data_IF_417752406021
#
_entry.id   IF_417752406021
#
_cell.length_a   1.000
_cell.length_b   1.000
_cell.length_c   1.000
_cell.angle_alpha   90.00
_cell.angle_beta   90.00
_cell.angle_gamma   90.00
#
_symmetry.space_group_name_H-M   'P 1'
#
loop_
_entity.id
_entity.type
_entity.pdbx_description
1 polymer ?
#
# COMPACT_ATOMS: atom_id res chain seq x y z
N UNK A 1 -25.94 -35.68 9.33
CA UNK A 1 -24.73 -35.15 10.04
C UNK A 1 -24.41 -33.80 9.02
N UNK A 2 -24.95 -32.89 9.77
CA UNK A 2 -24.19 -31.46 9.18
C UNK A 2 -23.10 -30.80 8.94
N UNK A 3 -21.98 -30.75 8.38
CA UNK A 3 -21.09 -29.58 8.29
C UNK A 3 -21.50 -28.47 8.48
N UNK A 4 -21.63 -27.73 9.89
CA UNK A 4 -21.86 -26.19 9.76
C UNK A 4 -20.47 -25.73 8.77
N UNK A 5 -20.31 -25.36 8.00
CA UNK A 5 -19.34 -24.54 7.29
C UNK A 5 -19.63 -23.38 8.33
N UNK A 6 -18.48 -23.41 8.90
CA UNK A 6 -18.14 -22.54 10.21
C UNK A 6 -16.95 -21.39 9.27
N UNK A 7 -17.71 -20.79 8.36
CA UNK A 7 -16.60 -19.36 7.61
C UNK A 7 -16.76 -18.39 9.25
N UNK A 8 -15.58 -18.13 9.43
CA UNK A 8 -15.29 -17.50 10.56
C UNK A 8 -15.38 -15.80 9.68
N UNK A 9 -16.57 -15.42 10.25
CA UNK A 9 -17.51 -14.19 10.01
C UNK A 9 -15.96 -12.91 10.17
N UNK A 10 -14.83 -12.82 9.10
CA UNK A 10 -14.18 -11.55 9.37
C UNK A 10 -14.75 -10.42 9.97
N UNK A 11 -14.15 -10.00 11.25
CA UNK A 11 -14.89 -9.18 11.61
C UNK A 11 -14.09 -7.65 11.12
N UNK A 12 -15.28 -6.22 10.96
CA UNK A 12 -14.98 -5.02 10.38
C UNK A 12 -15.59 -4.11 10.91
N UNK A 13 -14.57 -3.14 11.19
CA UNK A 13 -15.09 -1.70 12.00
C UNK A 13 -14.76 -0.62 10.91
N UNK A 14 -15.68 0.63 10.34
CA UNK A 14 -14.44 1.65 10.34
C UNK A 14 -14.34 2.57 11.47
N UNK A 15 -13.02 3.00 11.45
CA UNK A 15 -12.66 3.92 12.24
C UNK A 15 -12.37 5.44 12.26
N UNK A 16 -11.36 6.22 11.50
CA UNK A 16 -11.59 7.41 11.60
C UNK A 16 -12.11 7.50 10.15
N UNK A 17 -13.23 8.81 10.28
CA UNK A 17 -13.80 9.50 9.08
C UNK A 17 -13.17 10.33 8.88
N UNK A 18 -12.27 10.71 7.22
CA UNK A 18 -12.48 11.80 6.63
C UNK A 18 -13.17 12.57 6.29
N UNK A 19 -14.19 12.47 5.10
CA UNK A 19 -15.63 13.42 5.01
C UNK A 19 -16.19 12.02 3.90
N UNK A 20 -17.42 13.12 3.23
CA UNK A 20 -18.00 12.64 2.02
C UNK A 20 -17.55 13.20 0.62
N UNK A 21 -18.10 12.20 -0.16
CA UNK A 21 -17.70 12.76 -1.44
C UNK A 21 -18.20 13.46 -2.24
N UNK A 22 -17.85 14.57 -2.90
CA UNK A 22 -18.29 15.99 -3.69
C UNK A 22 -19.72 16.35 -4.12
N UNK A 23 -19.61 15.07 -5.39
CA UNK A 23 -20.47 14.76 -6.16
C UNK A 23 -21.74 14.25 -5.81
N UNK A 24 -21.17 12.95 -5.38
CA UNK A 24 -22.20 12.27 -4.58
C UNK A 24 -21.64 11.97 -2.52
N UNK A 25 -22.85 12.82 -2.22
CA UNK A 25 -22.40 12.59 -0.76
C UNK A 25 -22.82 11.65 0.12
N UNK A 26 -23.01 10.41 -0.85
CA UNK A 26 -23.35 9.00 -0.15
C UNK A 26 -22.10 8.35 -0.04
N UNK A 27 -20.71 8.53 -0.79
CA UNK A 27 -20.17 8.04 -0.77
C UNK A 27 -18.83 8.52 0.64
N UNK A 28 -18.96 7.69 1.40
CA UNK A 28 -17.67 7.91 2.40
C UNK A 28 -16.78 7.84 2.25
N UNK A 29 -15.70 8.97 3.09
CA UNK A 29 -14.06 8.69 3.17
C UNK A 29 -13.77 8.73 4.22
N UNK A 30 -12.30 7.10 4.64
CA UNK A 30 -12.17 7.24 6.11
C UNK A 30 -10.70 7.32 5.26
N UNK A 31 -10.06 7.38 6.78
CA UNK A 31 -8.62 7.47 7.24
C UNK A 31 -8.38 6.28 7.70
N UNK A 32 -9.24 5.26 8.74
CA UNK A 32 -9.00 3.92 9.23
C UNK A 32 -10.10 2.99 9.08
N UNK A 33 -9.51 1.62 9.27
CA UNK A 33 -10.53 0.88 9.48
C UNK A 33 -9.73 -0.43 10.63
N UNK A 34 -11.02 -0.96 11.36
CA UNK A 34 -10.10 -2.30 11.79
C UNK A 34 -10.58 -3.32 10.51
N UNK A 35 -10.32 -4.31 10.77
CA UNK A 35 -10.21 -5.50 9.89
C UNK A 35 -9.56 -6.53 10.77
N UNK A 36 -10.65 -7.88 11.35
CA UNK A 36 -10.01 -8.94 11.90
C UNK A 36 -8.99 -8.25 13.20
N UNK A 37 -9.21 -7.32 13.96
CA UNK A 37 -8.80 -7.37 14.61
C UNK A 37 -7.65 -6.47 14.45
N UNK A 38 -7.03 -5.87 13.57
CA UNK A 38 -6.35 -5.20 12.67
C UNK A 38 -6.59 -3.70 12.15
N UNK A 39 -5.86 -2.96 12.88
CA UNK A 39 -6.16 -1.53 12.55
C UNK A 39 -5.55 -1.13 11.28
N UNK A 40 -5.53 -0.65 10.13
CA UNK A 40 -5.09 -0.24 8.69
C UNK A 40 -5.80 1.11 8.48
N UNK A 41 -4.91 1.90 7.90
CA UNK A 41 -4.60 3.33 8.30
C UNK A 41 -4.33 4.27 6.47
N UNK A 42 -4.38 4.92 6.57
CA UNK A 42 -4.17 5.56 5.14
C UNK A 42 -2.22 5.49 5.28
N UNK A 43 -1.99 5.33 4.24
CA UNK A 43 -0.54 4.94 3.87
C UNK A 43 0.34 3.84 4.31
N UNK A 44 -0.53 3.47 5.38
CA UNK A 44 0.33 1.45 5.71
C UNK A 44 -0.04 1.06 4.41
N UNK A 45 1.70 0.13 4.26
CA UNK A 45 1.35 -0.87 3.46
C UNK A 45 0.99 -1.92 3.50
N UNK A 46 0.77 -2.56 2.34
CA UNK A 46 -0.35 -4.07 2.84
C UNK A 46 0.39 -5.07 1.53
N UNK A 47 -0.28 -6.34 1.99
CA UNK A 47 -0.02 -7.17 0.91
C UNK A 47 -1.52 -7.75 0.45
N UNK A 48 -1.92 -7.60 -1.13
CA UNK A 48 -3.25 -8.18 -2.30
C UNK A 48 -2.86 -9.26 -2.12
N UNK A 49 -3.35 -10.41 -2.13
CA UNK A 49 -3.61 -11.57 -2.82
C UNK A 49 -4.80 -11.36 -4.19
N UNK A 50 -4.19 -12.42 -5.45
CA UNK A 50 -4.75 -12.90 -6.27
C UNK A 50 -4.76 -13.98 -6.58
N UNK A 51 -5.70 -14.78 -6.53
CA UNK A 51 -6.34 -16.04 -6.66
C UNK A 51 -4.96 -16.44 -8.10
N UNK A 52 -4.51 -15.85 -9.02
CA UNK A 52 -3.78 -16.35 -9.93
C UNK A 52 -2.02 -16.26 -9.80
N UNK A 53 -2.12 -15.58 -8.81
CA UNK A 53 -0.54 -15.28 -8.48
C UNK A 53 -0.33 -16.28 -7.29
N UNK A 54 1.26 -16.55 -6.96
CA UNK A 54 1.68 -17.45 -6.53
C UNK A 54 2.01 -16.31 -5.19
N UNK A 55 2.77 -14.91 -5.24
CA UNK A 55 2.98 -14.55 -4.19
C UNK A 55 1.86 -13.04 -4.10
N UNK A 56 1.62 -12.50 -3.24
CA UNK A 56 1.10 -11.26 -2.85
C UNK A 56 1.61 -10.44 -3.69
N UNK A 57 1.00 -9.53 -4.29
CA UNK A 57 1.58 -8.11 -4.34
C UNK A 57 1.47 -7.08 -3.56
N UNK A 58 2.29 -6.17 -3.48
CA UNK A 58 2.46 -5.04 -2.48
C UNK A 58 1.87 -3.99 -2.99
N UNK A 59 1.34 -3.21 -1.69
CA UNK A 59 0.82 -1.44 -2.48
C UNK A 59 0.94 -0.38 -1.07
N UNK A 60 0.95 0.60 -1.12
CA UNK A 60 0.25 1.56 0.10
C UNK A 60 -1.14 1.69 -0.28
N UNK A 61 -1.95 1.84 0.61
CA UNK A 61 -3.48 2.52 1.08
C UNK A 61 -3.42 3.78 0.53
N UNK A 62 -3.60 4.32 -0.35
CA UNK A 62 -3.79 6.13 -0.75
C UNK A 62 -5.42 6.31 -0.82
N UNK A 63 -5.99 5.51 -0.64
CA UNK A 63 -7.71 6.08 -0.20
C UNK A 63 -8.48 5.13 0.17
N UNK A 64 -9.30 5.33 1.21
CA UNK A 64 -10.13 4.21 1.62
C UNK A 64 -11.62 4.99 1.60
N UNK A 65 -12.83 4.37 0.94
CA UNK A 65 -13.85 4.72 1.53
C UNK A 65 -15.22 3.41 1.42
N UNK A 66 -16.31 3.94 1.25
CA UNK A 66 -17.42 2.85 1.56
C UNK A 66 -18.40 3.75 0.60
N UNK A 67 -19.24 2.78 -0.25
CA UNK A 67 -19.97 3.54 -1.38
C UNK A 67 -21.53 3.24 -0.96
N UNK A 68 -22.58 3.63 -1.95
CA UNK A 68 -23.71 3.65 -1.44
C UNK A 68 -24.06 2.24 -0.90
N UNK A 69 -23.86 1.35 -1.75
CA UNK A 69 -24.21 -0.24 -1.79
C UNK A 69 -23.73 -0.93 -0.44
N UNK A 70 -22.92 -0.07 0.06
CA UNK A 70 -22.14 -0.51 1.09
C UNK A 70 -20.68 -1.34 0.65
N UNK A 71 -20.53 -1.34 -0.50
CA UNK A 71 -19.42 -2.31 -1.06
C UNK A 71 -18.21 -1.60 -0.38
N UNK A 72 -17.13 -1.67 0.20
CA UNK A 72 -15.74 -0.88 0.56
C UNK A 72 -14.78 -1.16 -0.42
N UNK A 73 -13.80 -0.04 -0.21
CA UNK A 73 -12.90 -0.21 -1.81
C UNK A 73 -11.69 0.97 -0.88
N UNK A 74 -10.62 0.51 -1.46
CA UNK A 74 -9.13 0.63 -1.18
C UNK A 74 -8.42 1.15 -2.51
N UNK A 75 -8.03 2.15 -2.55
CA UNK A 75 -7.17 2.84 -3.85
C UNK A 75 -5.31 2.17 -3.50
N UNK A 76 -5.33 1.49 -4.31
CA UNK A 76 -3.25 1.01 -3.55
C UNK A 76 -2.42 1.87 -4.72
N UNK A 77 -1.92 2.23 -4.20
CA UNK A 77 -0.40 2.41 -5.13
C UNK A 77 0.83 1.73 -5.03
N UNK A 78 0.74 1.03 -6.36
CA UNK A 78 1.71 0.14 -5.96
C UNK A 78 3.13 -0.08 -6.23
N UNK A 79 3.89 -1.08 -5.19
CA UNK A 79 5.17 -1.84 -5.94
C UNK A 79 5.37 -2.71 -6.78
N UNK A 80 6.62 -2.50 -6.63
CA UNK A 80 7.43 -3.71 -8.05
C UNK A 80 8.46 -4.47 -7.31
N UNK A 81 7.98 -5.80 -7.08
CA UNK A 81 9.76 -6.63 -6.77
C UNK A 81 10.89 -6.66 -8.13
N UNK A 82 11.90 -6.46 -7.76
CA UNK A 82 12.64 -6.97 -8.83
C UNK A 82 12.57 -8.08 -10.07
N UNK A 83 11.75 -9.22 -9.39
CA UNK A 83 11.44 -9.99 -10.36
C UNK A 83 10.13 -9.58 -11.91
N UNK A 84 9.35 -8.56 -11.08
CA UNK A 84 8.48 -8.29 -11.61
C UNK A 84 8.77 -7.25 -12.53
N UNK A 85 10.03 -6.33 -12.54
CA UNK A 85 10.39 -5.61 -13.49
C UNK A 85 11.76 -6.45 -14.30
N UNK A 86 12.37 -7.13 -13.86
CA UNK A 86 13.01 -7.90 -14.02
C UNK A 86 14.21 -7.42 -15.34
N UNK A 87 13.22 -7.71 -16.90
CA UNK A 87 13.92 -6.68 -17.79
C UNK A 87 14.01 -5.39 -18.37
N UNK A 88 13.94 -4.26 -16.87
CA UNK A 88 14.15 -3.32 -16.95
C UNK A 88 15.32 -2.81 -16.11
N UNK A 89 15.18 -3.57 -15.52
CA UNK A 89 17.41 -3.73 -14.64
C UNK A 89 18.32 -3.55 -15.36
N UNK A 90 17.53 -4.53 -16.34
CA UNK A 90 19.63 -4.51 -17.28
C UNK A 90 20.19 -5.64 -16.65
N UNK A 91 21.78 -5.48 -16.04
CA UNK A 91 22.70 -5.94 -15.48
C UNK A 91 22.88 -5.74 -13.74
N UNK A 92 21.72 -5.38 -13.20
CA UNK A 92 21.73 -4.08 -12.31
C UNK A 92 21.42 -5.62 -11.22
N UNK A 93 21.89 -6.42 -10.11
CA UNK A 93 21.82 -6.70 -8.92
C UNK A 93 21.02 -5.99 -7.52
N UNK A 94 20.11 -6.64 -7.78
CA UNK A 94 18.77 -5.82 -6.67
C UNK A 94 18.75 -6.46 -5.35
N UNK A 95 18.77 -6.22 -4.00
CA UNK A 95 18.44 -7.43 -3.04
C UNK A 95 16.95 -7.73 -3.05
N UNK A 96 16.76 -8.77 -2.83
CA UNK A 96 15.78 -9.70 -2.89
C UNK A 96 13.74 -8.64 -2.16
N UNK A 97 14.72 -7.74 -0.85
CA UNK A 97 13.72 -7.19 -0.65
C UNK A 97 13.66 -5.78 -0.79
N UNK A 98 14.66 -5.41 -1.95
CA UNK A 98 14.40 -4.08 -2.10
C UNK A 98 13.06 -3.96 -3.35
N UNK A 99 12.61 -2.95 -3.08
CA UNK A 99 10.97 -2.77 -3.74
C UNK A 99 11.55 -0.74 -4.85
N UNK A 100 10.08 -1.25 -5.92
CA UNK A 100 10.08 -0.22 -6.43
C UNK A 100 9.03 0.20 -6.65
N UNK A 101 8.74 1.91 -6.17
CA UNK A 101 7.48 2.56 -6.11
C UNK A 101 6.90 2.51 -7.27
N UNK A 102 5.95 2.72 -7.46
CA UNK A 102 5.41 2.68 -9.03
C UNK A 102 5.31 4.26 -9.46
N UNK A 103 5.32 4.95 -10.35
CA UNK A 103 5.37 6.25 -10.75
C UNK A 103 4.85 6.22 -12.09
N UNK A 104 4.98 7.37 -12.65
CA UNK A 104 4.38 7.83 -13.94
C UNK A 104 3.01 7.75 -13.96
N UNK A 105 2.17 7.84 -15.06
CA UNK A 105 0.78 7.52 -15.29
C UNK A 105 0.55 6.03 -16.79
N UNK A 106 0.08 5.42 -15.48
CA UNK A 106 -0.32 4.03 -16.74
C UNK A 106 -1.20 3.14 -16.04
N UNK A 107 -1.42 1.71 -16.69
CA UNK A 107 -1.51 0.59 -15.81
C UNK A 107 -0.70 0.34 -15.09
N UNK A 108 -0.80 -0.27 -13.69
CA UNK A 108 0.23 -0.50 -12.76
C UNK A 108 0.39 0.28 -11.70
N UNK A 109 0.26 1.66 -11.98
CA UNK A 109 0.37 2.75 -10.98
C UNK A 109 -0.50 2.76 -9.36
N UNK A 110 -1.49 2.40 -10.05
CA UNK A 110 -2.48 2.75 -8.76
C UNK A 110 -4.11 2.04 -9.25
N UNK A 111 -4.56 0.75 -8.24
CA UNK A 111 -6.16 1.03 -8.83
C UNK A 111 -6.99 0.53 -8.05
N UNK A 112 -8.31 0.40 -8.26
CA UNK A 112 -9.05 0.13 -6.64
C UNK A 112 -9.30 -1.00 -6.64
N UNK A 113 -9.15 -1.38 -5.23
CA UNK A 113 -9.76 -2.85 -5.40
C UNK A 113 -10.63 -2.96 -4.11
N UNK A 114 -11.45 -4.20 -3.63
CA UNK A 114 -12.37 -4.52 -2.73
C UNK A 114 -11.15 -4.19 -1.58
N UNK A 115 -11.77 -4.33 -0.20
CA UNK A 115 -11.49 -4.01 0.89
C UNK A 115 -10.55 -5.30 1.25
N UNK A 116 -11.48 -6.42 1.07
CA UNK A 116 -11.26 -7.75 1.22
C UNK A 116 -10.12 -8.06 0.54
N UNK A 117 -9.51 -7.77 -0.31
CA UNK A 117 -8.40 -8.38 -0.86
C UNK A 117 -7.31 -8.08 -0.38
N UNK A 118 -7.01 -6.97 0.66
CA UNK A 118 -6.12 -7.24 1.53
C UNK A 118 -5.95 -8.16 2.52
N UNK A 119 -4.85 -8.79 2.55
CA UNK A 119 -4.26 -10.31 3.07
C UNK A 119 -3.61 -9.77 4.06
N UNK A 120 -3.06 -8.60 4.35
CA UNK A 120 -2.30 -8.08 5.54
C UNK A 120 -1.19 -7.08 5.72
N UNK A 121 -0.84 -6.37 6.82
CA UNK A 121 0.24 -5.61 6.11
C UNK A 121 1.29 -5.86 6.14
N UNK A 122 2.05 -5.15 5.64
CA UNK A 122 3.25 -5.14 5.32
C UNK A 122 4.85 -4.13 5.83
N UNK A 123 5.55 -4.29 6.23
CA UNK A 123 6.92 -3.33 7.00
C UNK A 123 7.67 -2.78 5.88
N UNK A 124 7.20 -1.55 4.72
CA UNK A 124 7.76 -1.54 3.73
C UNK A 124 8.65 0.46 4.11
N UNK A 125 9.96 0.15 4.15
CA UNK A 125 10.48 1.66 4.37
C UNK A 125 10.93 2.27 3.44
N UNK A 126 10.81 3.97 3.39
CA UNK A 126 11.86 4.73 2.37
C UNK A 126 13.31 4.59 2.82
N UNK A 127 14.19 4.62 2.12
CA UNK A 127 15.60 4.81 2.48
C UNK A 127 16.27 6.14 1.69
N UNK A 128 15.23 6.09 0.42
CA UNK A 128 15.74 7.53 -0.45
C UNK A 128 16.70 8.58 0.57
N UNK A 129 17.67 8.72 -0.21
CA UNK A 129 18.08 10.24 0.69
C UNK A 129 17.19 11.12 0.06
N UNK A 130 16.57 11.37 -0.65
CA UNK A 130 15.18 12.37 -0.47
C UNK A 130 15.48 13.47 0.95
N UNK A 131 16.04 14.97 0.83
CA UNK A 131 15.51 15.58 1.83
C UNK A 131 14.42 15.21 2.76
N UNK A 132 13.16 15.14 2.06
CA UNK A 132 12.24 15.06 2.24
C UNK A 132 11.60 13.89 2.89
N UNK A 133 12.30 13.15 2.93
CA UNK A 133 12.25 11.63 3.42
C UNK A 133 13.47 11.92 5.21
N UNK A 134 12.03 11.79 6.17
CA UNK A 134 12.79 11.59 7.28
C UNK A 134 13.79 10.28 7.87
N UNK A 135 15.31 10.45 7.51
CA UNK A 135 15.50 8.98 7.43
C UNK A 135 14.70 7.83 8.66
N UNK A 136 15.14 6.43 8.32
CA UNK A 136 14.91 5.41 9.34
C UNK A 136 15.92 5.32 10.19
N UNK A 137 15.26 5.19 11.31
CA UNK A 137 16.48 4.60 12.64
C UNK A 137 16.83 3.22 12.48
N UNK A 138 17.93 2.98 12.91
CA UNK A 138 18.34 1.46 12.87
C UNK A 138 17.43 0.26 13.17
N UNK A 139 16.51 0.67 14.29
CA UNK A 139 15.47 -0.66 14.61
C UNK A 139 14.43 -0.01 13.23
N UNK A 140 14.11 0.98 13.07
CA UNK A 140 13.23 1.31 12.14
C UNK A 140 13.49 0.07 10.81
N UNK A 141 14.73 0.17 10.23
CA UNK A 141 15.20 -0.61 9.11
C UNK A 141 15.86 -2.18 9.41
N UNK A 142 16.05 -2.59 11.03
CA UNK A 142 15.80 -3.61 11.70
C UNK A 142 14.38 -4.31 11.14
N UNK A 143 13.39 -3.67 11.57
CA UNK A 143 11.87 -4.24 11.40
C UNK A 143 11.40 -4.24 10.36
N UNK A 144 12.16 -4.01 9.05
CA UNK A 144 11.34 -3.62 7.85
C UNK A 144 11.38 -4.78 7.29
N UNK A 145 10.11 -5.26 6.48
CA UNK A 145 10.24 -6.34 5.45
C UNK A 145 10.99 -6.23 4.33
N UNK A 146 10.44 -5.04 3.62
CA UNK A 146 11.15 -4.58 2.51
C UNK A 146 11.14 -2.70 2.58
N UNK A 147 12.41 -2.76 1.69
CA UNK A 147 12.99 -1.55 1.94
C UNK A 147 12.62 -0.72 0.12
N UNK A 148 12.49 0.39 0.06
CA UNK A 148 12.36 1.26 -1.48
C UNK A 148 13.41 2.86 -1.36
N UNK A 149 14.04 3.10 -2.34
CA UNK A 149 14.74 4.24 -2.39
C UNK A 149 13.97 5.03 -3.96
N UNK A 150 13.82 3.99 -4.72
CA UNK A 150 13.54 4.02 -5.59
C UNK A 150 12.00 3.88 -6.76
N UNK A 151 11.76 4.56 -8.06
CA UNK A 151 10.71 4.65 -8.51
C UNK A 151 10.63 3.76 -9.80
N UNK A 152 9.33 2.60 -10.01
CA UNK A 152 9.78 2.57 -11.64
C UNK A 152 8.43 3.47 -12.35
N UNK A 153 8.76 3.80 -13.52
CA UNK A 153 7.75 4.69 -13.93
C UNK A 153 6.88 3.64 -14.88
N UNK A 154 5.53 3.26 -14.81
CA UNK A 154 4.72 2.22 -15.65
C UNK A 154 4.56 2.71 -16.59
N UNK A 155 4.94 4.13 -16.77
CA UNK A 155 4.53 4.71 -18.32
C UNK A 155 5.77 5.07 -19.27
N UNK A 156 6.92 5.17 -18.70
CA UNK A 156 7.95 4.93 -19.50
C UNK A 156 8.71 3.90 -19.38
N UNK A 157 8.41 2.86 -18.28
CA UNK A 157 8.90 1.72 -18.02
C UNK A 157 10.64 1.86 -17.71
N UNK A 158 10.62 2.80 -16.98
CA UNK A 158 11.93 2.69 -16.75
C UNK A 158 12.22 3.58 -14.87
N UNK A 159 13.29 3.42 -14.45
CA UNK A 159 13.91 3.35 -12.94
C UNK A 159 14.42 4.79 -12.72
N UNK A 160 14.22 4.97 -11.52
CA UNK A 160 14.44 6.44 -11.26
C UNK A 160 14.91 6.56 -9.52
N UNK A 161 16.03 7.24 -9.22
CA UNK A 161 16.70 7.30 -8.01
C UNK A 161 15.80 8.46 -7.30
N UNK A 162 15.07 9.38 -8.43
CA UNK A 162 14.42 10.81 -7.84
C UNK A 162 12.90 10.21 -7.49
N UNK A 163 12.06 10.53 -6.22
CA UNK A 163 10.67 10.16 -6.24
C UNK A 163 9.86 11.40 -5.90
N UNK A 164 9.05 11.87 -7.05
CA UNK A 164 8.42 13.30 -7.43
C UNK A 164 7.79 13.22 -6.25
N UNK A 165 7.57 14.78 -6.07
CA UNK A 165 6.40 15.21 -5.65
C UNK A 165 5.02 14.85 -5.23
N UNK A 166 4.81 14.24 -5.98
CA UNK A 166 3.23 13.72 -6.33
C UNK A 166 3.22 12.98 -7.05
N UNK A 167 2.67 11.57 -6.55
CA UNK A 167 2.19 10.06 -7.08
C UNK A 167 0.99 9.98 -7.36
N UNK A 168 0.44 9.60 -8.14
CA UNK A 168 -0.85 9.06 -8.05
C UNK A 168 -2.22 10.17 -7.39
N UNK A 169 -1.82 11.32 -7.37
CA UNK A 169 -2.19 12.21 -6.67
C UNK A 169 -2.36 12.44 -5.23
N UNK A 170 -1.35 11.75 -4.64
CA UNK A 170 -0.90 12.21 -3.61
C UNK A 170 0.69 13.01 -3.16
N UNK A 171 0.93 14.55 -2.45
CA UNK A 171 1.57 14.98 -2.38
C UNK A 171 2.90 14.24 -1.30
N UNK A 172 3.71 14.28 -1.43
CA UNK A 172 4.83 14.32 0.25
C UNK A 172 4.80 13.29 0.31
N UNK A 173 3.34 12.42 0.72
CA UNK A 173 3.50 11.54 2.06
C UNK A 173 3.86 10.26 1.77
N UNK A 174 4.26 9.84 0.46
CA UNK A 174 4.50 8.78 0.11
C UNK A 174 5.69 8.04 0.78
N UNK A 175 6.61 8.96 1.24
CA UNK A 175 7.49 8.67 2.42
C UNK A 175 7.15 8.22 3.70
N UNK A 176 6.34 8.06 4.22
CA UNK A 176 5.75 8.01 5.19
C UNK A 176 5.65 6.85 5.57
N UNK A 177 6.60 6.04 6.66
CA UNK A 177 6.14 4.86 7.60
C UNK A 177 5.46 5.15 8.75
N UNK A 178 4.23 5.21 8.76
CA UNK A 178 3.34 5.08 9.90
C UNK A 178 3.58 3.46 10.37
N UNK A 179 4.89 3.88 11.65
CA UNK A 179 4.67 2.96 12.96
C UNK A 179 5.03 3.66 13.81
N UNK A 180 4.30 4.64 14.26
CA UNK A 180 4.12 4.96 15.46
C UNK A 180 2.94 5.25 16.01
N UNK A 181 2.15 4.09 16.61
CA UNK A 181 1.01 3.63 17.72
C UNK A 181 0.81 2.27 17.83
N UNK A 182 1.29 1.90 18.66
CA UNK A 182 0.81 0.49 19.08
C UNK A 182 2.05 -0.11 19.69
N UNK A 183 2.78 0.10 20.20
CA UNK A 183 4.36 -0.33 21.13
C UNK A 183 4.59 0.66 22.32
N UNK A 184 3.43 0.85 23.11
CA UNK A 184 3.49 1.40 24.43
C UNK A 184 2.08 1.80 24.83
N UNK A 185 1.41 0.35 24.90
CA UNK A 185 0.30 0.36 25.92
C UNK A 185 0.27 -1.18 26.59
#
# INVERSE_FOLDING_TARGET
MGEADQSEKLEFKWCKKRGVGGKNKEVQFYESFNFDGVEYTLYDSVYLYKESEPEPFIGKLIKIWENPDKSKRVKVLWFFRPCEIQNYLGAERVPENELFLASGEGKGLANVNPLEAIAGKCNVICISKDERNSQPSDEELHMAEFVFSRTFDVGQLKISDEINDRIAGIEGIIYLSFFFIYIYI
#
